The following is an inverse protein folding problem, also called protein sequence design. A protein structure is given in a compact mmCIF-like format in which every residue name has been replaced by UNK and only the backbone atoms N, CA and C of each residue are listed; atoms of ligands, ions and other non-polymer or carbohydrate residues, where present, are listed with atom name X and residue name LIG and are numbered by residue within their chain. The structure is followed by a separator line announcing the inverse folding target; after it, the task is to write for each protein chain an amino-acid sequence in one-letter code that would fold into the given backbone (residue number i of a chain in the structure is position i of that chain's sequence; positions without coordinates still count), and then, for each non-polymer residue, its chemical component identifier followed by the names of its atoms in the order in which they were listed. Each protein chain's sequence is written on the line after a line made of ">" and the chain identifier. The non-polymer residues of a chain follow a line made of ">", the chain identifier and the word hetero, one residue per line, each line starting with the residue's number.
data_IF_534615321925
#
_entry.id   IF_534615321925
#
_cell.length_a   1.000
_cell.length_b   1.000
_cell.length_c   1.000
_cell.angle_alpha   90.00
_cell.angle_beta   90.00
_cell.angle_gamma   90.00
#
_symmetry.space_group_name_H-M   'P 1'
#
loop_
_entity.id
_entity.type
_entity.pdbx_description
1 polymer ?
#
# COMPACT_ATOMS: atom_id res chain seq x y z
N UNK A 1 4.40 4.30 -9.20
CA UNK A 1 3.89 5.90 -8.41
C UNK A 1 4.41 6.80 -8.97
N UNK A 2 4.10 7.59 -9.72
CA UNK A 2 3.92 8.86 -10.50
C UNK A 2 3.13 9.83 -9.93
N UNK A 3 2.30 10.06 -9.04
CA UNK A 3 1.52 10.81 -8.35
C UNK A 3 0.45 11.45 -9.39
N UNK A 4 0.43 10.88 -10.82
CA UNK A 4 -0.67 11.86 -12.05
C UNK A 4 -2.03 11.51 -12.01
N UNK A 5 -2.67 10.71 -10.69
CA UNK A 5 -3.44 10.66 -10.84
C UNK A 5 -4.70 9.22 -11.32
N UNK A 6 -3.77 8.52 -12.26
CA UNK A 6 -3.72 7.29 -12.71
C UNK A 6 -3.47 6.24 -11.61
N UNK A 7 -4.12 5.29 -12.19
CA UNK A 7 -3.82 3.73 -11.92
C UNK A 7 -2.69 3.25 -12.17
N UNK A 8 -1.49 2.88 -11.18
CA UNK A 8 -0.53 2.19 -11.34
C UNK A 8 -0.67 1.18 -10.79
N UNK A 9 0.30 0.01 -11.21
CA UNK A 9 0.31 -1.33 -10.72
C UNK A 9 1.93 -1.96 -10.24
N UNK A 10 2.10 -2.60 -9.05
CA UNK A 10 2.86 -3.13 -8.86
C UNK A 10 2.64 -4.74 -9.00
N UNK A 11 3.56 -5.12 -10.01
CA UNK A 11 3.88 -6.73 -9.67
C UNK A 11 4.65 -7.32 -9.48
N UNK A 12 4.41 -8.58 -8.48
CA UNK A 12 5.40 -9.50 -7.44
C UNK A 12 5.95 -10.53 -8.84
N UNK A 13 7.08 -11.01 -9.35
CA UNK A 13 7.59 -11.96 -9.90
C UNK A 13 8.55 -12.85 -9.42
N UNK A 14 8.80 -13.62 -10.40
CA UNK A 14 9.72 -15.11 -9.52
C UNK A 14 11.25 -14.73 -9.46
N UNK A 15 12.26 -15.68 -9.07
CA UNK A 15 13.62 -14.96 -8.53
C UNK A 15 14.32 -15.19 -9.97
N UNK A 16 14.84 -13.77 -10.67
CA UNK A 16 15.46 -14.13 -11.89
C UNK A 16 14.92 -13.20 -12.75
N UNK A 17 13.36 -12.51 -12.46
CA UNK A 17 12.28 -11.61 -12.80
C UNK A 17 12.74 -10.81 -11.89
N UNK A 18 12.42 -8.78 -12.72
CA UNK A 18 12.36 -8.51 -11.25
C UNK A 18 10.69 -8.21 -11.33
N UNK A 19 10.10 -7.87 -9.88
CA UNK A 19 9.32 -7.26 -9.91
C UNK A 19 8.85 -5.58 -11.04
N UNK A 20 7.84 -5.93 -11.18
CA UNK A 20 7.20 -4.70 -12.50
C UNK A 20 7.00 -3.59 -12.06
N UNK A 21 7.04 -2.23 -11.90
CA UNK A 21 6.36 -1.02 -11.94
C UNK A 21 5.62 -0.72 -13.31
N UNK A 22 4.64 -1.23 -13.04
CA UNK A 22 3.68 -0.09 -14.28
C UNK A 22 3.19 1.01 -13.90
N UNK A 23 3.37 2.27 -14.80
CA UNK A 23 2.82 3.04 -14.69
C UNK A 23 1.74 3.50 -16.32
N UNK A 24 0.79 4.05 -15.75
CA UNK A 24 -0.26 4.31 -16.96
C UNK A 24 0.00 5.38 -17.18
N UNK A 25 0.16 5.73 -19.25
CA UNK A 25 0.13 6.77 -19.89
C UNK A 25 -1.01 7.04 -20.63
N UNK A 26 -1.78 6.30 -20.77
CA UNK A 26 -3.43 6.62 -21.23
C UNK A 26 -4.19 5.38 -20.80
N UNK A 27 -5.50 5.39 -20.88
CA UNK A 27 -6.45 4.49 -20.57
C UNK A 27 -5.83 3.38 -21.63
N UNK A 28 -6.28 2.41 -20.50
CA UNK A 28 -5.58 0.81 -21.04
C UNK A 28 -4.47 0.82 -21.57
N UNK A 29 -3.22 1.83 -21.36
CA UNK A 29 -1.84 1.52 -21.78
C UNK A 29 -0.66 2.17 -20.34
N UNK A 30 -0.19 0.71 -20.24
CA UNK A 30 1.60 1.47 -19.08
C UNK A 30 2.51 0.76 -19.46
N UNK A 31 3.31 1.23 -18.70
CA UNK A 31 4.95 1.62 -18.83
C UNK A 31 5.65 0.60 -18.27
N UNK A 32 6.44 -0.32 -18.53
CA UNK A 32 7.27 -0.25 -17.24
C UNK A 32 8.20 0.71 -17.09
N UNK A 33 8.25 1.06 -16.00
CA UNK A 33 9.19 2.01 -15.08
C UNK A 33 10.45 1.68 -13.60
N UNK A 34 9.99 0.19 -14.00
CA UNK A 34 11.08 -0.49 -12.48
C UNK A 34 12.59 0.61 -12.60
N UNK A 35 12.95 0.18 -13.68
CA UNK A 35 14.60 0.59 -13.72
C UNK A 35 14.28 2.34 -13.52
N UNK A 36 13.87 3.12 -14.03
CA UNK A 36 13.47 4.66 -13.99
C UNK A 36 13.59 4.75 -12.15
N UNK A 37 12.98 3.91 -11.75
CA UNK A 37 12.00 3.96 -10.34
C UNK A 37 13.35 3.48 -8.95
N UNK A 38 14.17 3.21 -9.83
CA UNK A 38 15.26 2.58 -9.23
C UNK A 38 14.99 1.24 -7.98
N UNK A 39 14.23 -0.05 -8.91
CA UNK A 39 13.74 -0.86 -8.14
C UNK A 39 14.65 -2.40 -8.19
N UNK A 40 15.11 -2.61 -9.57
CA UNK A 40 15.19 -3.52 -9.76
C UNK A 40 16.12 -4.14 -9.10
N UNK A 41 17.61 -3.55 -8.70
CA UNK A 41 18.77 -4.03 -8.20
C UNK A 41 18.19 -5.20 -6.83
N UNK A 42 17.17 -4.51 -6.14
CA UNK A 42 16.86 -5.14 -4.96
C UNK A 42 15.60 -6.52 -4.96
N UNK A 43 14.75 -6.51 -5.75
CA UNK A 43 14.04 -7.33 -6.04
C UNK A 43 14.35 -8.58 -7.40
N UNK A 44 15.53 -8.53 -8.27
CA UNK A 44 15.76 -9.51 -8.81
C UNK A 44 15.79 -10.91 -8.40
N UNK A 45 16.28 -10.79 -6.71
CA UNK A 45 16.74 -12.45 -6.54
C UNK A 45 16.04 -12.71 -5.56
N UNK A 46 14.65 -11.99 -6.11
CA UNK A 46 13.68 -12.46 -4.47
C UNK A 46 12.58 -13.03 -5.29
N UNK A 47 11.69 -14.14 -4.54
CA UNK A 47 10.44 -14.46 -5.36
C UNK A 47 9.36 -13.96 -4.56
N UNK A 48 8.94 -12.62 -5.18
CA UNK A 48 7.99 -11.75 -4.55
C UNK A 48 6.84 -12.56 -4.42
N UNK A 49 5.64 -11.83 -3.32
CA UNK A 49 4.07 -12.96 -3.08
C UNK A 49 2.96 -11.25 -2.79
N UNK A 50 2.85 -11.16 -1.47
CA UNK A 50 2.07 -10.04 -1.31
C UNK A 50 2.70 -8.84 -1.71
N UNK A 51 2.40 -7.61 -2.19
CA UNK A 51 2.74 -6.58 -1.96
C UNK A 51 1.87 -5.51 -1.66
N UNK A 52 2.34 -3.91 -1.23
CA UNK A 52 0.98 -3.12 -0.93
C UNK A 52 2.21 -2.09 -1.21
N UNK A 53 1.24 -1.16 -1.25
CA UNK A 53 1.66 0.46 -1.30
C UNK A 53 0.97 1.27 0.06
N UNK A 54 1.99 1.46 0.71
CA UNK A 54 1.29 2.22 1.84
C UNK A 54 2.32 3.79 2.33
N UNK A 55 1.45 4.81 2.64
CA UNK A 55 2.27 5.95 3.32
C UNK A 55 2.09 5.89 4.71
N UNK A 56 3.82 5.29 4.97
CA UNK A 56 3.56 5.13 6.50
C UNK A 56 3.72 5.82 7.45
N UNK A 57 4.72 7.56 7.06
CA UNK A 57 4.85 8.49 8.04
C UNK A 57 3.83 9.24 7.38
N UNK A 58 2.93 9.66 6.63
CA UNK A 58 1.79 10.39 6.21
C UNK A 58 2.60 11.66 5.67
N UNK A 59 3.13 11.04 4.61
CA UNK A 59 3.87 12.08 3.89
C UNK A 59 3.50 12.46 2.59
N UNK A 60 2.46 11.45 2.43
CA UNK A 60 2.01 11.46 0.91
C UNK A 60 2.37 11.03 0.00
N UNK A 61 3.68 10.23 0.09
CA UNK A 61 4.53 9.33 -0.92
C UNK A 61 4.31 7.78 -0.15
N UNK A 62 3.50 7.02 -1.10
CA UNK A 62 3.35 5.82 -0.17
C UNK A 62 4.54 4.59 -0.85
N UNK A 63 5.12 4.19 0.34
CA UNK A 63 6.47 3.17 0.40
C UNK A 63 5.85 1.97 -0.27
N UNK A 64 6.68 1.25 -0.86
CA UNK A 64 6.12 -0.13 -1.27
C UNK A 64 7.12 -1.32 -0.49
N UNK A 65 5.81 -1.93 0.04
CA UNK A 65 6.39 -3.36 0.96
C UNK A 65 6.22 -4.45 0.14
N UNK A 66 6.95 -5.47 0.36
CA UNK A 66 6.60 -6.53 -0.68
C UNK A 66 7.11 -8.07 0.50
N UNK A 67 6.53 -9.26 0.85
CA UNK A 67 6.78 -10.55 1.61
C UNK A 67 6.99 -11.23 0.14
N UNK A 68 8.35 -11.81 0.85
CA UNK A 68 9.02 -12.86 0.04
C UNK A 68 8.99 -14.12 0.38
N UNK A 69 9.22 -15.03 0.00
CA UNK A 69 9.88 -16.69 0.10
C UNK A 69 9.78 -16.99 -1.13
N UNK A 70 10.55 -18.31 -1.52
CA UNK A 70 10.28 -19.28 -2.38
C UNK A 70 8.88 -20.28 -2.60
N UNK A 71 9.01 -20.49 -4.07
CA UNK A 71 7.51 -21.34 -3.84
C UNK A 71 8.12 -22.84 -3.73
N UNK A 72 9.37 -23.38 -3.85
CA UNK A 72 10.11 -24.70 -2.99
C UNK A 72 10.38 -24.12 -1.63
N UNK A 73 9.78 -24.85 -0.40
CA UNK A 73 9.97 -25.01 0.93
C UNK A 73 11.52 -25.39 1.15
N UNK A 74 12.01 -26.92 0.76
CA UNK A 74 12.54 -26.78 0.85
C UNK A 74 13.82 -27.15 -0.72
N UNK A 75 15.20 -26.93 -1.00
CA UNK A 75 15.90 -27.00 -1.78
C UNK A 75 17.44 -27.62 -0.82
N UNK A 76 17.68 -28.97 -1.35
CA UNK A 76 19.00 -29.33 -0.56
C UNK A 76 20.28 -28.26 -0.68
N UNK A 77 21.03 -28.24 -0.21
CA UNK A 77 22.10 -27.46 0.27
C UNK A 77 23.35 -28.18 -0.68
N UNK A 78 24.00 -27.66 -1.27
CA UNK A 78 24.76 -27.95 -2.61
C UNK A 78 25.78 -28.85 -2.38
N UNK A 79 26.38 -28.16 -0.98
CA UNK A 79 27.03 -28.94 -0.25
C UNK A 79 26.93 -30.29 0.85
N UNK A 80 26.26 -30.03 1.13
CA UNK A 80 25.57 -31.06 2.87
C UNK A 80 24.32 -32.00 1.78
N UNK A 81 23.69 -31.63 0.99
CA UNK A 81 22.67 -32.07 0.18
C UNK A 81 21.51 -32.20 1.17
N UNK A 82 21.57 -31.46 2.27
CA UNK A 82 20.43 -31.28 3.48
C UNK A 82 19.27 -30.26 2.76
N UNK A 83 18.29 -30.54 3.18
CA UNK A 83 16.84 -29.70 2.91
C UNK A 83 17.44 -28.31 3.60
N UNK A 84 17.04 -27.42 3.16
CA UNK A 84 17.27 -25.86 3.46
C UNK A 84 16.11 -25.01 3.11
N UNK A 85 15.36 -24.58 4.16
CA UNK A 85 13.69 -23.89 4.34
C UNK A 85 14.42 -22.38 3.15
N UNK A 86 13.36 -22.72 2.25
CA UNK A 86 14.06 -20.93 1.46
C UNK A 86 13.42 -19.74 1.36
N UNK A 87 13.37 -19.00 3.21
CA UNK A 87 13.05 -17.97 3.45
C UNK A 87 14.09 -17.25 2.71
N UNK A 88 13.07 -15.57 2.84
CA UNK A 88 14.10 -14.74 2.10
C UNK A 88 13.09 -13.48 2.85
N UNK A 89 13.72 -12.39 3.15
CA UNK A 89 13.56 -10.93 3.95
C UNK A 89 13.03 -10.52 3.31
N UNK A 90 11.94 -10.02 4.36
CA UNK A 90 10.26 -8.66 2.86
C UNK A 90 11.10 -7.72 2.91
N UNK A 91 10.94 -6.44 2.52
CA UNK A 91 11.36 -5.33 1.62
C UNK A 91 10.54 -4.74 1.67
N UNK A 92 11.15 -2.82 2.12
CA UNK A 92 10.65 -1.87 2.43
C UNK A 92 11.51 -0.80 1.26
N UNK A 93 10.90 -0.43 0.56
CA UNK A 93 11.10 0.69 -0.33
C UNK A 93 10.34 2.34 -0.10
N UNK A 94 11.45 3.38 0.30
CA UNK A 94 10.76 4.57 0.71
C UNK A 94 10.70 5.07 -0.61
N UNK A 95 9.82 6.00 -1.29
CA UNK A 95 9.28 7.30 -2.16
C UNK A 95 10.05 8.40 -2.13
N UNK A 96 11.49 8.64 -2.66
CA UNK A 96 11.55 10.30 -2.43
C UNK A 96 10.91 11.25 -3.21
N UNK A 97 11.09 12.46 -2.92
CA UNK A 97 10.40 13.46 -3.35
C UNK A 97 10.84 13.58 -4.57
N UNK A 98 11.62 12.99 -5.61
CA UNK A 98 12.26 13.05 -6.75
C UNK A 98 11.09 11.49 -7.26
N UNK A 99 10.32 11.26 -6.87
CA UNK A 99 9.67 9.92 -7.14
C UNK A 99 10.42 8.52 -7.92
N UNK A 100 11.38 8.87 -7.30
CA UNK A 100 12.31 7.69 -6.56
C UNK A 100 12.38 6.48 -5.40
N UNK A 101 12.14 5.36 -5.61
CA UNK A 101 12.35 4.19 -4.93
C UNK A 101 13.83 4.19 -4.33
N UNK A 102 13.90 3.44 -2.66
CA UNK A 102 15.19 3.57 -2.36
C UNK A 102 14.64 2.14 -1.40
N UNK A 103 15.87 1.12 -1.17
CA UNK A 103 15.49 0.39 -0.27
C UNK A 103 15.89 0.64 1.26
N UNK A 104 15.11 0.53 2.18
CA UNK A 104 15.21 1.23 3.55
C UNK A 104 15.57 -0.04 4.60
N UNK A 105 15.83 -0.92 3.79
CA UNK A 105 15.62 -2.49 4.61
C UNK A 105 16.99 -1.99 5.86
N UNK A 106 17.91 -2.22 5.66
CA UNK A 106 18.92 -1.69 6.07
C UNK A 106 19.00 -0.92 7.16
N UNK A 107 17.74 -0.19 7.16
CA UNK A 107 17.59 1.27 8.35
C UNK A 107 16.78 0.44 9.49
N UNK A 108 16.09 -0.47 8.98
CA UNK A 108 15.06 -1.37 9.73
C UNK A 108 15.91 -1.69 11.38
N UNK A 109 15.59 -1.47 12.61
CA UNK A 109 16.10 -1.90 13.11
C UNK A 109 14.74 -2.95 14.06
N UNK A 110 13.86 -3.48 13.70
CA UNK A 110 12.73 -4.25 14.05
C UNK A 110 13.25 -5.58 13.85
N UNK A 111 13.36 -6.40 14.63
CA UNK A 111 13.72 -8.02 14.92
C UNK A 111 12.93 -9.16 13.60
N UNK A 112 11.69 -8.38 13.10
CA UNK A 112 10.60 -9.35 12.15
C UNK A 112 11.62 -8.85 10.50
N UNK A 113 11.60 -7.41 10.80
CA UNK A 113 12.24 -6.38 9.55
C UNK A 113 13.45 -7.37 9.11
N UNK A 114 14.38 -7.85 10.11
CA UNK A 114 15.78 -7.75 9.85
C UNK A 114 15.71 -9.74 9.20
N UNK A 115 14.59 -10.11 9.86
CA UNK A 115 14.41 -11.78 9.67
C UNK A 115 14.44 -12.11 8.53
N UNK A 116 14.07 -13.51 8.13
CA UNK A 116 14.03 -14.04 6.72
C UNK A 116 13.13 -15.03 7.16
N UNK A 117 12.15 -14.92 5.82
CA UNK A 117 10.29 -15.30 6.53
C UNK A 117 10.12 -16.59 4.98
N UNK A 118 9.08 -16.78 5.23
CA UNK A 118 8.63 -18.03 4.60
C UNK A 118 6.95 -17.12 4.17
N UNK A 119 7.06 -15.87 3.70
CA UNK A 119 6.04 -15.11 3.47
C UNK A 119 5.19 -14.76 2.50
N UNK A 120 3.73 -14.88 2.52
CA UNK A 120 2.50 -14.85 1.59
C UNK A 120 2.09 -13.63 1.31
N UNK A 121 0.55 -13.37 1.32
CA UNK A 121 -0.47 -12.67 1.69
C UNK A 121 0.63 -11.20 2.57
N UNK A 122 0.27 -10.01 2.18
CA UNK A 122 0.08 -8.93 2.55
C UNK A 122 -0.93 -7.78 2.72
N UNK A 123 -1.10 -7.01 3.73
CA UNK A 123 -2.47 -6.81 3.72
C UNK A 123 -2.07 -5.26 4.89
N UNK A 124 -2.80 -3.97 4.89
CA UNK A 124 -3.09 -3.08 5.73
C UNK A 124 -4.13 -2.69 6.26
N UNK A 125 -3.81 -2.22 7.65
CA UNK A 125 -4.84 -1.70 8.08
C UNK A 125 -4.66 -0.88 9.33
N UNK A 126 -5.47 -0.02 10.24
CA UNK A 126 -5.45 0.91 11.43
C UNK A 126 -5.48 0.24 12.59
N UNK A 127 -4.79 -0.67 12.79
CA UNK A 127 -5.36 -1.93 14.07
C UNK A 127 -5.70 -1.39 15.30
N UNK A 128 -4.83 -0.18 15.82
CA UNK A 128 -4.75 0.37 16.95
C UNK A 128 -5.40 2.46 16.84
N UNK A 129 -6.18 2.51 15.66
CA UNK A 129 -6.90 3.45 15.82
C UNK A 129 -5.96 4.53 16.26
N UNK A 130 -4.71 4.43 15.79
CA UNK A 130 -3.56 5.51 15.68
C UNK A 130 -3.29 6.70 14.12
N UNK A 131 -4.08 5.90 13.52
CA UNK A 131 -4.06 7.07 12.31
C UNK A 131 -3.06 6.69 11.75
N UNK A 132 -1.83 6.02 11.72
CA UNK A 132 -0.93 5.33 11.00
C UNK A 132 -1.50 3.72 10.05
N UNK A 133 -0.53 3.52 9.13
CA UNK A 133 -0.67 2.24 8.70
C UNK A 133 -0.06 1.01 9.28
N UNK A 134 -0.45 0.05 9.67
CA UNK A 134 0.23 -1.26 10.33
C UNK A 134 0.12 -2.37 9.15
N UNK A 135 0.81 -3.28 8.91
CA UNK A 135 0.53 -4.22 7.77
C UNK A 135 1.23 -5.86 8.51
N UNK A 136 -0.21 -6.47 7.91
CA UNK A 136 -0.08 -7.83 8.45
C UNK A 136 0.37 -8.75 7.27
N UNK A 137 1.46 -9.59 8.10
CA UNK A 137 1.81 -10.78 6.73
C UNK A 137 1.57 -12.45 7.12
N UNK A 138 1.20 -13.06 6.45
CA UNK A 138 0.66 -14.22 6.19
C UNK A 138 2.18 -15.38 5.88
N UNK A 139 2.33 -16.33 6.26
CA UNK A 139 3.81 -17.03 5.78
C UNK A 139 3.35 -18.85 5.72
N UNK A 140 3.99 -19.45 5.35
CA UNK A 140 3.78 -20.77 4.96
C UNK A 140 3.98 -21.31 6.51
N UNK A 141 5.12 -21.31 7.03
CA UNK A 141 5.81 -21.91 8.03
C UNK A 141 5.88 -21.59 9.24
N UNK A 142 5.07 -20.40 9.68
CA UNK A 142 5.35 -19.72 11.28
C UNK A 142 3.92 -18.54 10.96
N UNK A 143 3.65 -18.38 12.37
CA UNK A 143 2.22 -17.85 12.43
C UNK A 143 2.02 -16.08 11.93
N UNK A 144 0.77 -15.91 11.46
CA UNK A 144 0.47 -14.47 11.11
C UNK A 144 1.42 -13.44 11.96
N UNK A 145 2.09 -12.50 11.21
CA UNK A 145 2.99 -11.24 11.96
C UNK A 145 1.97 -10.49 12.03
N UNK A 146 2.04 -9.50 12.78
CA UNK A 146 0.90 -8.32 12.48
C UNK A 146 2.08 -6.37 12.97
N UNK A 147 2.82 -6.09 12.03
CA UNK A 147 3.40 -5.24 12.53
C UNK A 147 3.34 -3.75 12.21
N UNK A 148 3.26 -3.20 13.59
CA UNK A 148 2.52 -1.82 14.32
C UNK A 148 3.67 -1.07 13.97
N UNK A 149 2.77 -0.01 13.17
CA UNK A 149 3.87 1.21 12.44
C UNK A 149 3.81 2.00 13.52
N UNK A 150 5.26 2.34 13.96
CA UNK A 150 5.62 3.18 15.50
C UNK A 150 6.32 4.44 14.69
N UNK A 151 6.23 4.82 13.22
CA UNK A 151 6.73 5.55 12.27
C UNK A 151 6.58 7.38 13.68
N UNK A 152 8.02 7.54 13.59
CA UNK A 152 7.66 9.24 14.37
C UNK A 152 7.78 10.72 13.49
N UNK A 153 6.25 11.16 13.15
CA UNK A 153 5.29 11.79 12.24
C UNK A 153 4.87 12.94 12.99
N UNK A 154 4.84 14.21 12.76
CA UNK A 154 4.10 15.07 13.00
C UNK A 154 3.16 15.46 11.38
N UNK A 155 3.11 14.06 10.68
CA UNK A 155 2.47 14.58 9.35
C UNK A 155 0.93 14.37 9.80
N UNK A 156 0.12 14.70 9.23
CA UNK A 156 -1.43 14.93 8.88
C UNK A 156 -1.83 13.98 8.47
N UNK A 157 -3.32 13.27 8.73
CA UNK A 157 -3.68 12.16 7.74
C UNK A 157 -5.25 12.44 7.72
N UNK A 158 -5.96 11.73 6.98
CA UNK A 158 -7.28 11.31 6.11
C UNK A 158 -7.41 9.96 6.11
N UNK A 159 -8.49 9.36 6.85
CA UNK A 159 -9.11 8.64 6.22
C UNK A 159 -10.42 8.00 5.82
N UNK A 160 -11.20 7.46 4.97
CA UNK A 160 -12.23 7.42 4.60
C UNK A 160 -12.94 6.46 4.22
N UNK A 161 -13.71 5.90 4.83
CA UNK A 161 -14.73 4.24 4.93
C UNK A 161 -15.98 4.67 4.10
N UNK A 162 -15.98 4.51 2.50
CA UNK A 162 -17.10 4.46 1.99
C UNK A 162 -18.52 3.47 1.85
N UNK A 163 -19.39 3.48 2.03
CA UNK A 163 -20.08 2.80 1.84
C UNK A 163 -21.26 3.21 0.88
N UNK A 164 -21.51 2.18 -0.27
CA UNK A 164 -22.33 2.59 -1.37
C UNK A 164 -24.16 2.25 -0.71
N UNK A 165 -25.13 2.87 -1.41
CA UNK A 165 -25.85 2.98 -1.43
C UNK A 165 -27.13 2.34 -2.77
N UNK A 166 -26.81 3.27 -4.29
CA UNK A 166 -27.07 2.61 -5.00
C UNK A 166 -26.21 2.04 -5.75
N UNK A 167 -24.66 2.05 -5.88
CA UNK A 167 -23.66 1.29 -5.75
C UNK A 167 -23.51 -0.06 -4.67
N UNK A 168 -22.77 -1.38 -4.93
CA UNK A 168 -22.74 -2.12 -4.25
C UNK A 168 -22.32 -1.45 -2.47
N UNK A 169 -22.37 -1.73 -1.64
CA UNK A 169 -22.86 -1.92 -0.38
C UNK A 169 -21.02 -1.57 -0.12
N UNK A 170 -19.61 -2.25 -0.41
CA UNK A 170 -18.92 -2.39 -0.30
C UNK A 170 -17.63 -0.99 -0.93
N UNK A 171 -18.68 -0.96 -1.88
CA UNK A 171 -18.13 0.52 -3.41
C UNK A 171 -16.68 0.48 -3.77
N UNK A 172 -16.59 -0.56 -4.05
CA UNK A 172 -15.45 -1.24 -5.19
C UNK A 172 -15.48 -0.45 -6.00
N UNK A 173 -14.75 0.23 -6.63
CA UNK A 173 -14.24 0.99 -8.08
C UNK A 173 -15.09 2.47 -7.76
N UNK A 174 -15.49 2.90 -6.36
CA UNK A 174 -15.33 4.68 -5.97
C UNK A 174 -13.75 5.00 -6.33
N UNK A 175 -13.70 6.59 -6.88
CA UNK A 175 -12.55 7.16 -7.20
C UNK A 175 -12.47 7.86 -6.00
N UNK A 176 -12.02 8.98 -5.19
CA UNK A 176 -11.82 9.31 -4.21
C UNK A 176 -10.62 10.15 -4.89
N UNK A 177 -11.12 11.66 -5.05
CA UNK A 177 -9.95 12.62 -5.55
C UNK A 177 -9.81 13.30 -3.80
N UNK A 178 -8.57 13.33 -3.79
CA UNK A 178 -8.50 14.54 -2.40
C UNK A 178 -7.76 15.83 -3.06
N UNK A 179 -8.17 17.16 -2.81
CA UNK A 179 -7.88 18.19 -3.85
C UNK A 179 -6.94 19.16 -2.65
N UNK A 180 -5.46 19.25 -2.98
CA UNK A 180 -4.28 19.81 -1.89
C UNK A 180 -3.97 20.64 -2.39
N UNK A 181 -3.70 21.79 -1.83
CA UNK A 181 -2.53 22.94 -2.38
C UNK A 181 -1.28 22.86 -2.96
N UNK A 182 -2.04 22.22 -4.37
CA UNK A 182 -0.73 22.30 -5.47
C UNK A 182 -0.56 21.35 -6.44
N UNK A 183 -1.17 19.91 -6.13
CA UNK A 183 -1.98 18.61 -6.53
C UNK A 183 -3.03 17.83 -6.39
N UNK A 184 -3.68 17.62 -6.91
CA UNK A 184 -4.98 16.04 -6.85
C UNK A 184 -4.07 14.75 -6.34
N UNK A 185 -4.58 14.45 -4.77
CA UNK A 185 -4.14 12.77 -4.78
C UNK A 185 -5.23 11.90 -5.25
N UNK A 186 -4.81 10.99 -5.58
CA UNK A 186 -6.15 9.76 -5.80
C UNK A 186 -5.92 8.54 -5.37
N UNK A 187 -6.92 7.83 -4.63
CA UNK A 187 -7.37 6.91 -4.31
C UNK A 187 -8.54 5.94 -4.95
N UNK A 188 -8.41 4.78 -4.90
CA UNK A 188 -9.41 3.79 -5.40
C UNK A 188 -9.83 2.92 -4.38
N UNK A 189 -10.76 2.78 -4.00
CA UNK A 189 -11.46 1.48 -3.42
C UNK A 189 -11.52 0.34 -4.31
N UNK A 190 -10.14 -0.81 -3.77
CA UNK A 190 -10.06 -1.57 -4.55
C UNK A 190 -11.08 -2.93 -3.95
N UNK A 191 -10.75 -4.40 -4.61
CA UNK A 191 -11.13 -5.61 -4.59
C UNK A 191 -9.95 -6.25 -4.61
N UNK A 192 -9.96 -7.43 -4.02
CA UNK A 192 -8.23 -8.25 -4.17
C UNK A 192 -7.02 -7.27 -3.88
N UNK A 193 -6.88 -7.63 -2.69
CA UNK A 193 -5.10 -7.00 -2.72
C UNK A 193 -4.53 -7.96 -2.76
N UNK A 194 -3.56 -7.85 -1.58
CA UNK A 194 -2.55 -8.87 -2.08
C UNK A 194 -2.79 -9.93 -1.51
N UNK A 195 -1.92 -11.37 -2.01
CA UNK A 195 -2.07 -12.47 -2.35
C UNK A 195 -2.92 -13.47 -0.92
N UNK A 196 -4.21 -14.30 -1.18
CA UNK A 196 -5.23 -14.10 -0.48
C UNK A 196 -5.14 -13.77 0.65
N UNK A 197 -5.16 -12.61 0.09
CA UNK A 197 -5.82 -11.41 1.79
C UNK A 197 -6.60 -10.28 0.89
N UNK A 198 -7.21 -9.46 2.31
CA UNK A 198 -7.22 -8.07 1.58
C UNK A 198 -7.43 -6.96 2.89
N UNK A 199 -7.27 -5.54 2.46
CA UNK A 199 -6.85 -5.30 3.44
C UNK A 199 -8.07 -4.44 4.18
N UNK A 200 -8.12 -2.99 5.11
CA UNK A 200 -9.27 -2.85 5.64
C UNK A 200 -9.66 -1.77 4.46
N UNK A 201 -10.95 -1.89 4.23
CA UNK A 201 -11.73 -1.24 3.29
C UNK A 201 -12.21 0.49 3.32
N UNK A 202 -11.03 1.14 3.20
CA UNK A 202 -10.63 2.52 3.26
C UNK A 202 -9.82 3.16 2.47
N UNK A 203 -9.96 4.37 1.90
CA UNK A 203 -8.78 5.36 1.49
C UNK A 203 -8.17 6.23 2.78
N UNK A 204 -7.21 5.88 2.24
CA UNK A 204 -6.10 6.95 3.40
C UNK A 204 -5.41 7.52 2.21
N UNK A 205 -5.31 9.02 3.08
CA UNK A 205 -4.31 10.53 2.09
C UNK A 205 -3.59 10.88 3.78
N UNK A 206 -1.95 10.72 3.57
CA UNK A 206 -1.04 11.25 4.00
C UNK A 206 -0.88 12.88 3.82
N UNK A 207 -1.64 13.71 4.40
CA UNK A 207 -1.17 15.13 4.00
C UNK A 207 -0.17 16.35 4.28
N UNK A 208 0.84 14.94 5.14
CA UNK A 208 2.04 15.64 5.55
C UNK A 208 2.00 17.12 6.08
N UNK A 209 2.40 18.23 6.07
CA UNK A 209 2.63 19.10 7.20
C UNK A 209 0.98 20.27 7.42
N UNK A 210 0.37 20.02 6.20
CA UNK A 210 -0.66 20.97 6.17
C UNK A 210 -1.78 20.45 7.15
N UNK A 211 -2.23 21.78 7.65
CA UNK A 211 -2.92 21.54 8.56
C UNK A 211 -4.26 22.11 8.50
N UNK A 212 -4.54 22.41 6.87
CA UNK A 212 -6.32 22.98 6.21
C UNK A 212 -6.84 21.70 6.71
N UNK A 213 -8.65 22.06 6.58
CA UNK A 213 -9.44 21.24 6.40
C UNK A 213 -9.59 20.65 4.86
N UNK A 214 -9.89 19.65 4.80
CA UNK A 214 -9.66 19.08 3.30
C UNK A 214 -10.72 18.90 2.25
N UNK A 215 -10.97 18.97 1.17
CA UNK A 215 -11.94 19.19 0.27
C UNK A 215 -11.80 17.69 -0.94
N UNK A 216 -12.69 16.87 -0.51
CA UNK A 216 -12.53 15.97 -1.09
C UNK A 216 -13.70 15.64 -2.68
N UNK A 217 -13.99 15.09 -3.71
CA UNK A 217 -14.78 14.09 -4.27
C UNK A 217 -14.58 12.84 -4.61
N UNK A 218 -16.03 12.47 -4.50
CA UNK A 218 -16.01 10.89 -4.98
C UNK A 218 -16.54 10.41 -5.89
N UNK A 219 -16.07 9.77 -6.69
CA UNK A 219 -17.21 9.58 -8.01
C UNK A 219 -17.40 8.08 -8.09
N UNK A 220 -18.78 7.68 -7.42
CA UNK A 220 -18.81 6.48 -7.23
C UNK A 220 -19.27 5.59 -8.63
N UNK A 221 -19.60 4.16 -8.47
CA UNK A 221 -19.56 3.34 -9.11
C UNK A 221 -20.23 3.81 -9.88
N UNK A 222 -21.49 3.96 -9.84
CA UNK A 222 -22.80 4.33 -10.45
C UNK A 222 -22.87 5.63 -11.52
N UNK A 223 -21.40 5.96 -11.48
CA UNK A 223 -21.88 7.47 -12.07
C UNK A 223 -21.93 8.42 -11.40
N UNK A 224 -22.62 8.47 -10.62
CA UNK A 224 -22.73 9.53 -9.54
C UNK A 224 -20.85 10.28 -8.35
N UNK A 225 -21.86 11.58 -8.61
CA UNK A 225 -20.57 12.70 -7.81
C UNK A 225 -20.87 12.83 -6.64
N UNK A 226 -19.95 13.06 -5.41
CA UNK A 226 -20.59 13.14 -4.08
C UNK A 226 -18.96 14.79 -3.61
N UNK A 227 -19.46 15.62 -3.47
CA UNK A 227 -17.98 16.60 -2.73
C UNK A 227 -18.67 16.38 -1.26
N UNK A 228 -16.86 16.87 -1.10
CA UNK A 228 -17.36 16.71 0.97
C UNK A 228 -16.33 17.96 1.17
N UNK A 229 -16.78 19.32 1.55
CA UNK A 229 -15.88 20.28 2.07
C UNK A 229 -15.47 20.73 3.63
N UNK A 230 -14.45 20.95 3.79
CA UNK A 230 -14.24 21.18 5.25
C UNK A 230 -14.07 19.84 5.52
N UNK A 231 -13.73 18.85 5.53
CA UNK A 231 -13.36 17.65 6.22
C UNK A 231 -12.19 18.42 7.11
N UNK A 232 -12.38 17.81 8.46
CA UNK A 232 -11.03 17.52 9.56
C UNK A 232 -10.21 16.57 9.39
N UNK A 233 -8.78 16.97 8.81
CA UNK A 233 -7.85 16.24 9.54
C UNK A 233 -7.56 15.40 10.77
N UNK A 234 -6.73 14.31 10.43
CA UNK A 234 -6.37 13.14 11.54
C UNK A 234 -7.90 12.67 12.15
N UNK A 235 -8.36 11.90 11.59
CA UNK A 235 -9.43 11.73 11.47
C UNK A 235 -9.88 11.26 10.23
N UNK A 236 -11.03 9.62 11.24
CA UNK A 236 -11.80 8.67 9.90
C UNK A 236 -12.90 9.44 9.53
N UNK A 237 -13.51 9.61 8.29
CA UNK A 237 -14.90 9.53 8.03
C UNK A 237 -15.27 8.26 7.47
N UNK A 238 -16.75 8.30 7.86
CA UNK A 238 -17.47 7.42 7.18
C UNK A 238 -18.26 8.42 6.33
N UNK A 239 -18.70 8.12 5.19
CA UNK A 239 -18.98 8.33 4.06
C UNK A 239 -20.17 7.49 3.45
N UNK A 240 -21.36 7.01 3.44
CA UNK A 240 -22.40 6.76 3.15
C UNK A 240 -22.84 7.89 1.79
N UNK A 241 -23.28 6.87 0.95
CA UNK A 241 -23.62 7.48 -0.62
C UNK A 241 -24.10 7.95 -0.48
N UNK A 242 -24.44 9.57 -0.81
CA UNK A 242 -25.54 10.58 -1.08
C UNK A 242 -26.14 11.65 0.51
N UNK A 243 -25.23 11.19 1.43
CA UNK A 243 -25.72 11.39 3.11
C UNK A 243 -24.61 12.45 3.29
N UNK A 244 -24.75 13.04 4.14
CA UNK A 244 -23.65 14.14 4.90
C UNK A 244 -22.27 13.07 5.47
N UNK A 245 -21.27 13.85 5.24
CA UNK A 245 -20.10 12.68 6.10
C UNK A 245 -20.00 12.64 7.61
N UNK A 246 -20.14 11.08 8.18
CA UNK A 246 -19.88 11.60 9.54
C UNK A 246 -18.42 10.69 10.17
N UNK A 247 -18.18 11.77 10.56
CA UNK A 247 -16.66 11.52 11.63
C UNK A 247 -16.82 10.06 12.53
N UNK A 248 -15.84 9.63 12.08
CA UNK A 248 -15.68 8.12 13.43
C UNK A 248 -14.71 8.53 14.69
N UNK A 249 -15.35 8.19 15.58
CA UNK A 249 -14.53 8.40 16.89
C UNK A 249 -12.90 7.97 17.36
#
# INVERSE_FOLDING_TARGET
>A
MNLDQRADFYVTNFSGEYNTLYEQQSAGTWKDSTAKKGLIANVLPMVGFGTVAADYDNNGLPELFVSNGNVDTYVADETTNEPVLQTQPVQLFELNSALQYTSIQSQQTDDYMRQRHFGRGVWTWDVNRDGRVDTGVTHQTEAVAVLVNHSETTNHWIELQLVGVKSARDAIGSRVTLHDQGFDRVGWVTAGDGYLCSSERVVRFGIGKSSSPCRITISWPDGSTQALEELSLDARWQIVQGNAPHRLD
#
